data_IF_734410489383
#
_entry.id   IF_734410489383
#
_cell.length_a   1.000
_cell.length_b   1.000
_cell.length_c   1.000
_cell.angle_alpha   90.00
_cell.angle_beta   90.00
_cell.angle_gamma   90.00
#
_symmetry.space_group_name_H-M   'P 1'
#
loop_
_entity.id
_entity.type
_entity.pdbx_description
1 polymer ?
#
# COMPACT_ATOMS: atom_id res chain seq x y z
N UNK A 1 12.79 16.07 13.42
CA UNK A 1 13.28 14.92 12.58
C UNK A 1 12.15 13.72 12.66
N UNK A 2 11.55 13.59 14.20
CA UNK A 2 10.59 12.45 14.31
C UNK A 2 9.75 12.34 12.96
N UNK A 3 8.75 13.26 12.72
CA UNK A 3 7.85 13.24 11.75
C UNK A 3 8.54 13.46 10.44
N UNK A 4 9.19 13.62 9.84
CA UNK A 4 10.08 13.54 8.70
C UNK A 4 10.29 11.83 8.48
N UNK A 5 10.56 11.39 9.48
CA UNK A 5 11.09 9.81 9.31
C UNK A 5 10.37 9.45 9.01
N UNK A 6 9.13 8.82 9.98
CA UNK A 6 7.66 8.77 10.12
C UNK A 6 7.26 8.57 8.60
N UNK A 7 6.81 10.04 8.51
CA UNK A 7 6.09 10.47 7.20
C UNK A 7 7.43 9.37 5.86
N UNK A 8 7.99 9.61 6.50
CA UNK A 8 9.00 9.09 5.13
C UNK A 8 8.36 7.07 4.68
N UNK A 9 8.60 6.90 6.45
CA UNK A 9 8.36 5.09 6.18
C UNK A 9 7.07 5.44 5.62
N UNK A 10 6.09 6.34 6.33
CA UNK A 10 4.53 5.78 5.79
C UNK A 10 4.26 5.95 4.27
N UNK A 11 4.87 6.67 3.55
CA UNK A 11 4.99 7.03 1.82
C UNK A 11 5.60 5.94 1.34
N UNK A 12 6.86 4.91 1.69
CA UNK A 12 7.45 4.18 1.51
C UNK A 12 6.26 2.81 1.72
N UNK A 13 5.87 2.81 2.41
CA UNK A 13 4.79 1.42 2.30
C UNK A 13 3.33 1.93 1.39
N UNK A 14 2.92 3.26 1.19
CA UNK A 14 2.06 3.27 0.25
C UNK A 14 2.54 3.16 -1.07
N UNK A 15 3.91 3.30 -1.14
CA UNK A 15 4.39 3.12 -2.72
C UNK A 15 4.71 1.91 -3.48
N UNK A 16 4.99 1.36 -2.32
CA UNK A 16 5.31 -0.26 -2.32
C UNK A 16 4.07 -1.13 -2.64
N UNK A 17 3.30 -0.53 -1.76
CA UNK A 17 1.61 -1.20 -1.69
C UNK A 17 0.87 -0.75 -3.04
N UNK A 18 0.32 0.75 -3.23
CA UNK A 18 -0.52 1.17 -4.05
C UNK A 18 0.06 1.15 -5.28
N UNK A 19 1.64 1.88 -5.25
CA UNK A 19 2.04 2.04 -6.71
C UNK A 19 2.41 0.57 -7.18
N UNK A 20 3.04 -0.56 -6.48
CA UNK A 20 2.85 -1.85 -7.20
C UNK A 20 1.08 -2.42 -7.15
N UNK A 21 -0.01 -2.38 -6.80
CA UNK A 21 -1.13 -2.38 -7.50
C UNK A 21 -1.34 -1.68 -8.87
N UNK A 22 -1.14 -0.57 -9.02
CA UNK A 22 -1.17 0.10 -10.13
C UNK A 22 -0.27 -0.57 -11.01
N UNK A 23 0.92 -0.81 -11.06
CA UNK A 23 1.38 -1.47 -11.95
C UNK A 23 1.03 -2.45 -12.40
N UNK A 24 0.75 -3.22 -11.33
CA UNK A 24 0.16 -5.28 -11.44
C UNK A 24 -0.74 -5.08 -12.50
N UNK A 25 -1.69 -3.95 -12.20
CA UNK A 25 -2.88 -3.92 -13.21
C UNK A 25 -3.00 -3.07 -14.22
N UNK A 26 -2.14 -2.03 -14.18
CA UNK A 26 -2.28 -1.03 -15.73
C UNK A 26 -1.32 -1.64 -16.24
N UNK A 27 -0.02 -2.11 -16.32
CA UNK A 27 1.00 -2.43 -17.22
C UNK A 27 1.23 -4.19 -17.40
N UNK A 28 1.53 -4.63 -16.12
CA UNK A 28 1.51 -6.29 -16.29
C UNK A 28 0.85 -6.75 -16.62
N UNK A 29 -0.90 -6.59 -16.34
CA UNK A 29 -2.22 -7.82 -16.51
C UNK A 29 -2.07 -7.26 -18.04
N UNK A 30 -2.27 -6.29 -18.99
CA UNK A 30 -2.68 -6.51 -19.98
C UNK A 30 -1.56 -6.74 -20.55
N UNK A 31 -0.44 -6.47 -20.54
CA UNK A 31 0.82 -7.15 -21.28
C UNK A 31 1.07 -9.08 -21.46
N UNK A 32 0.27 -8.82 -19.92
CA UNK A 32 0.53 -10.53 -20.13
C UNK A 32 -0.58 -11.03 -20.84
N UNK A 33 -1.95 -10.35 -20.74
CA UNK A 33 -2.85 -10.90 -21.96
C UNK A 33 -2.43 -10.70 -23.06
N UNK A 34 -1.65 -9.49 -23.83
CA UNK A 34 -1.51 -10.13 -25.21
C UNK A 34 -0.29 -11.01 -25.37
N UNK A 35 0.88 -11.03 -24.67
CA UNK A 35 1.77 -12.02 -25.38
C UNK A 35 1.81 -13.13 -24.87
N UNK A 36 0.76 -13.71 -23.50
CA UNK A 36 1.06 -15.28 -22.72
C UNK A 36 -0.26 -15.74 -22.97
N UNK A 37 -0.57 -17.29 -23.24
CA UNK A 37 -1.58 -18.02 -23.19
C UNK A 37 -2.39 -17.59 -22.21
N UNK A 38 -3.91 -18.26 -21.97
CA UNK A 38 -4.11 -18.47 -20.86
C UNK A 38 -3.99 -19.35 -19.51
N UNK A 39 -3.38 -20.41 -19.84
CA UNK A 39 -2.45 -20.83 -18.42
C UNK A 39 -1.52 -20.35 -18.16
N UNK A 40 -0.69 -19.73 -19.14
CA UNK A 40 1.15 -19.00 -18.73
C UNK A 40 0.54 -17.80 -17.63
N UNK A 41 -0.75 -17.33 -18.39
CA UNK A 41 -0.80 -16.04 -17.46
C UNK A 41 -1.28 -16.43 -16.40
N UNK A 42 -2.26 -17.03 -15.90
CA UNK A 42 -2.26 -17.55 -14.58
C UNK A 42 -1.77 -18.06 -13.92
N UNK A 43 -0.57 -18.53 -14.59
CA UNK A 43 0.58 -19.22 -13.80
C UNK A 43 1.48 -17.69 -13.45
N UNK A 44 1.90 -17.08 -13.91
CA UNK A 44 2.43 -15.85 -13.51
C UNK A 44 2.11 -15.22 -12.95
N UNK A 45 0.60 -14.56 -13.00
CA UNK A 45 -0.23 -14.18 -12.02
C UNK A 45 0.04 -14.93 -10.59
N UNK A 46 -0.23 -15.64 -10.31
CA UNK A 46 0.14 -16.77 -8.99
C UNK A 46 1.08 -16.27 -8.28
N UNK A 47 2.36 -16.60 -9.48
CA UNK A 47 3.86 -16.64 -8.82
C UNK A 47 4.34 -14.82 -8.75
N UNK A 48 3.60 -13.92 -9.54
CA UNK A 48 3.76 -12.74 -8.85
C UNK A 48 2.81 -12.19 -7.37
N UNK A 49 1.82 -13.02 -7.34
CA UNK A 49 1.31 -12.25 -5.94
C UNK A 49 1.81 -12.91 -4.73
N UNK A 50 2.56 -13.92 -5.27
CA UNK A 50 3.01 -15.07 -4.50
C UNK A 50 4.12 -14.44 -3.74
N UNK A 51 4.50 -13.90 -4.37
CA UNK A 51 6.52 -12.66 -4.35
C UNK A 51 5.83 -11.32 -4.11
N UNK A 52 4.42 -10.71 -4.26
CA UNK A 52 4.20 -9.49 -4.29
C UNK A 52 3.22 -9.44 -2.66
N UNK A 53 2.60 -10.20 -2.24
CA UNK A 53 2.15 -10.30 -1.10
C UNK A 53 2.63 -9.97 0.34
N UNK A 54 3.87 -10.93 0.44
CA UNK A 54 4.85 -10.60 1.36
C UNK A 54 4.87 -8.72 1.77
N UNK A 55 5.37 -8.42 0.63
CA UNK A 55 5.69 -6.87 0.98
C UNK A 55 4.50 -5.64 0.63
N UNK A 56 3.29 -6.54 0.77
CA UNK A 56 2.03 -6.08 0.75
C UNK A 56 1.59 -5.81 2.34
N UNK A 57 2.09 -6.83 2.78
CA UNK A 57 2.24 -7.27 4.60
C UNK A 57 2.31 -6.28 5.32
N UNK A 58 4.45 -6.26 4.77
CA UNK A 58 5.28 -5.58 5.04
C UNK A 58 4.95 -3.73 5.34
N UNK A 59 3.83 -3.54 4.15
CA UNK A 59 3.69 -2.19 3.99
C UNK A 59 2.66 -1.98 4.39
N UNK A 60 1.39 -2.93 5.01
CA UNK A 60 -0.06 -2.49 5.47
C UNK A 60 1.26 -2.33 7.18
N UNK A 61 1.67 -3.07 7.83
CA UNK A 61 2.33 -2.71 9.10
C UNK A 61 3.10 -1.43 9.07
N UNK A 62 4.02 -1.38 7.92
CA UNK A 62 4.72 0.20 8.44
C UNK A 62 3.77 1.21 7.70
N UNK A 63 3.12 1.61 7.20
CA UNK A 63 1.36 2.18 7.18
C UNK A 63 0.79 2.69 8.42
N UNK A 64 0.38 1.32 8.96
CA UNK A 64 -0.23 1.56 9.89
C UNK A 64 0.23 2.09 11.52
N UNK A 65 1.68 1.42 11.82
CA UNK A 65 2.33 1.86 12.74
C UNK A 65 2.92 3.22 12.49
N UNK A 66 3.63 3.62 11.18
CA UNK A 66 3.60 5.02 11.28
C UNK A 66 2.52 6.33 11.00
N UNK A 67 1.27 5.45 10.57
CA UNK A 67 0.40 6.46 10.72
C UNK A 67 -0.35 7.17 11.70
N UNK A 68 -0.40 5.93 12.89
CA UNK A 68 -0.80 6.04 13.87
C UNK A 68 0.32 6.75 15.04
N UNK A 69 1.22 6.47 14.85
CA UNK A 69 2.67 7.26 15.56
C UNK A 69 2.62 8.41 14.94
N UNK A 70 2.41 9.01 13.91
CA UNK A 70 2.03 10.23 13.59
C UNK A 70 0.84 11.52 14.00
N UNK A 71 -0.16 10.24 14.16
CA UNK A 71 -1.15 10.88 14.85
C UNK A 71 -1.70 10.77 16.07
N UNK A 72 -0.74 9.96 16.94
CA UNK A 72 -1.32 10.29 18.48
C UNK A 72 -0.28 10.58 19.33
N UNK A 73 0.91 10.35 18.72
CA UNK A 73 2.11 11.07 19.19
C UNK A 73 2.57 12.66 18.58
N UNK A 74 1.70 13.12 17.70
CA UNK A 74 2.29 14.52 16.80
C UNK A 74 1.32 15.16 16.35
N UNK A 75 0.02 14.53 16.64
CA UNK A 75 -0.80 15.34 16.12
C UNK A 75 -2.39 15.05 17.33
N UNK A 76 -1.76 14.43 18.21
CA UNK A 76 -2.76 14.71 19.82
C UNK A 76 -3.95 13.70 19.41
N UNK A 77 -3.82 12.51 18.10
CA UNK A 77 -4.97 12.05 18.05
C UNK A 77 -6.28 12.40 17.23
N UNK A 78 -7.46 11.75 17.07
CA UNK A 78 -8.45 11.60 15.65
C UNK A 78 -9.17 13.17 16.24
N UNK A 79 -9.61 13.19 17.29
CA UNK A 79 -10.45 14.37 17.66
C UNK A 79 -9.47 16.13 16.98
N UNK A 80 -8.15 15.97 16.95
CA UNK A 80 -7.76 17.17 16.23
C UNK A 80 -6.93 16.95 14.86
N UNK A 81 -7.27 15.44 14.43
CA UNK A 81 -7.01 14.97 13.31
C UNK A 81 -7.89 15.71 11.64
N UNK A 82 -7.39 15.97 10.71
CA UNK A 82 -7.97 16.97 9.37
C UNK A 82 -9.25 15.85 8.61
N UNK A 83 -10.29 16.34 8.46
CA UNK A 83 -11.60 15.12 7.35
C UNK A 83 -10.53 13.92 6.71
N UNK A 84 -9.37 14.68 6.21
CA UNK A 84 -8.76 13.94 4.93
C UNK A 84 -8.12 12.90 5.91
N UNK A 85 -7.90 12.59 6.68
CA UNK A 85 -7.28 11.57 7.52
C UNK A 85 -8.27 10.81 7.96
N UNK A 86 -9.32 11.13 8.14
CA UNK A 86 -10.42 10.58 8.59
C UNK A 86 -11.02 9.72 7.67
N UNK A 87 -11.22 10.21 6.68
CA UNK A 87 -11.04 9.70 4.80
C UNK A 87 -10.01 8.96 4.29
N UNK A 88 -8.70 9.28 4.76
CA UNK A 88 -7.64 7.94 4.12
C UNK A 88 -7.40 6.62 5.20
N UNK A 89 -7.90 7.04 6.96
CA UNK A 89 -7.99 6.00 7.58
C UNK A 89 -9.10 5.26 7.25
N UNK A 90 -10.56 5.36 7.02
CA UNK A 90 -11.59 4.67 6.99
C UNK A 90 -11.38 4.17 5.67
N UNK A 91 -10.78 4.59 4.51
CA UNK A 91 -10.60 3.65 3.08
C UNK A 91 -9.51 2.59 3.42
N UNK A 92 -8.53 2.81 4.47
CA UNK A 92 -7.16 2.27 4.86
C UNK A 92 -8.22 0.58 5.46
N UNK A 93 -8.85 1.00 6.10
CA UNK A 93 -9.94 0.03 7.20
C UNK A 93 -10.89 -1.07 6.31
N UNK A 94 -11.21 -0.59 5.09
CA UNK A 94 -12.22 -0.47 4.30
C UNK A 94 -11.43 -1.85 3.55
N UNK A 95 -10.47 -1.37 2.62
CA UNK A 95 -9.75 -1.85 2.28
C UNK A 95 -8.84 -3.19 2.44
#
# INVERSE_FOLDING_TARGET
MTYSLSLGLHLLGVVVWVGGMFFAYMALRPAAAMVLDGASRLKLWNGTFKHFFPWVWGSIALIFSSGYFILFSLIGGFAKAAVYIHAMHGLAIIM
#
